data_IF_757077542741
#
_entry.id   IF_757077542741
#
_cell.length_a   1.000
_cell.length_b   1.000
_cell.length_c   1.000
_cell.angle_alpha   90.00
_cell.angle_beta   90.00
_cell.angle_gamma   90.00
#
_symmetry.space_group_name_H-M   'P 1'
#
loop_
_entity.id
_entity.type
_entity.pdbx_description
1 polymer ?
#
# COMPACT_ATOMS: atom_id res chain seq x y z
N UNK A 1 31.01 -17.85 -8.14
CA UNK A 1 30.87 -17.02 -6.52
C UNK A 1 29.82 -17.63 -5.59
N UNK A 2 29.93 -18.25 -4.43
CA UNK A 2 28.96 -18.48 -4.51
C UNK A 2 27.62 -17.93 -4.07
N UNK A 3 27.33 -16.95 -4.29
CA UNK A 3 25.57 -15.74 -4.48
C UNK A 3 24.80 -16.55 -5.69
N UNK A 4 25.54 -17.26 -6.43
CA UNK A 4 24.67 -17.61 -7.66
C UNK A 4 24.33 -18.76 -7.17
N UNK A 5 24.99 -19.47 -5.84
CA UNK A 5 23.90 -21.01 -5.90
C UNK A 5 22.85 -20.78 -5.04
N UNK A 6 22.93 -19.23 -4.51
CA UNK A 6 21.84 -19.17 -3.34
C UNK A 6 20.57 -18.04 -4.46
N UNK A 7 20.74 -18.18 -5.19
CA UNK A 7 19.70 -16.98 -6.73
C UNK A 7 20.15 -15.85 -5.88
N UNK A 8 20.70 -15.32 -5.26
CA UNK A 8 20.96 -14.10 -4.39
C UNK A 8 21.37 -12.77 -5.09
N UNK A 9 20.36 -11.95 -6.37
CA UNK A 9 20.68 -11.25 -6.86
C UNK A 9 19.70 -9.84 -5.73
N UNK A 10 20.49 -8.92 -5.70
CA UNK A 10 19.78 -7.71 -4.49
C UNK A 10 19.42 -6.91 -5.78
N UNK A 11 19.89 -6.99 -6.85
CA UNK A 11 18.87 -5.85 -7.79
C UNK A 11 17.53 -6.28 -8.20
N UNK A 12 17.34 -7.58 -8.11
CA UNK A 12 15.99 -7.55 -8.50
C UNK A 12 14.77 -7.16 -7.80
N UNK A 13 15.43 -6.73 -6.50
CA UNK A 13 14.61 -6.42 -5.30
C UNK A 13 14.92 -4.77 -5.46
N UNK A 14 15.36 -4.17 -6.16
CA UNK A 14 15.07 -2.53 -6.48
C UNK A 14 14.21 -1.81 -7.06
N UNK A 15 13.78 -0.84 -7.27
CA UNK A 15 12.94 0.26 -8.10
C UNK A 15 12.82 0.04 -9.36
N UNK A 16 12.21 -0.42 -10.27
CA UNK A 16 11.91 -0.73 -11.65
C UNK A 16 12.82 0.58 -12.21
N UNK A 17 13.13 0.03 -13.58
CA UNK A 17 14.16 0.99 -14.21
C UNK A 17 13.02 2.54 -15.21
N UNK A 18 11.61 1.98 -14.67
CA UNK A 18 10.53 3.09 -15.20
C UNK A 18 10.13 3.75 -13.74
N UNK A 19 10.65 3.80 -12.88
CA UNK A 19 11.13 4.61 -11.27
C UNK A 19 10.00 4.28 -10.15
N UNK A 20 9.09 3.20 -11.64
CA UNK A 20 7.76 2.83 -10.36
C UNK A 20 8.36 1.66 -9.03
N UNK A 21 7.37 2.15 -8.05
CA UNK A 21 7.47 0.70 -6.78
C UNK A 21 6.41 0.20 -7.02
N UNK A 22 6.18 -1.39 -6.86
CA UNK A 22 4.60 -1.98 -6.66
C UNK A 22 4.35 -2.26 -5.69
N UNK A 23 3.05 -2.72 -5.08
CA UNK A 23 2.21 -2.93 -4.32
C UNK A 23 2.48 -4.92 -4.05
N UNK A 24 3.19 -5.80 -2.94
CA UNK A 24 2.79 -6.66 -2.86
C UNK A 24 1.94 -7.05 -2.79
N UNK A 25 0.79 -8.46 -3.92
CA UNK A 25 -0.16 -9.28 -3.07
C UNK A 25 0.19 -9.98 -2.29
N UNK A 26 -1.00 -10.28 -1.47
CA UNK A 26 -1.16 -10.65 -0.19
C UNK A 26 -1.50 -12.12 -0.27
N UNK A 27 -2.26 -12.29 -1.51
CA UNK A 27 -3.31 -13.53 -1.77
C UNK A 27 -4.16 -13.07 -2.84
N UNK A 28 -5.13 -12.44 -2.21
CA UNK A 28 -6.21 -12.01 -2.78
C UNK A 28 -6.79 -10.08 -2.39
N UNK A 29 -5.19 -9.74 -2.75
CA UNK A 29 -5.24 -8.03 -2.00
C UNK A 29 -5.09 -6.99 -3.53
N UNK A 30 -5.71 -7.72 -4.74
CA UNK A 30 -5.23 -7.41 -5.85
C UNK A 30 -6.13 -6.38 -6.62
N UNK A 31 -7.69 -6.48 -5.72
CA UNK A 31 -8.51 -5.19 -6.39
C UNK A 31 -7.51 -4.05 -5.57
N UNK A 32 -7.21 -3.93 -4.19
CA UNK A 32 -6.66 -2.95 -3.19
C UNK A 32 -5.73 -2.06 -3.78
N UNK A 33 -4.42 -3.33 -4.36
CA UNK A 33 -3.32 -2.63 -4.58
C UNK A 33 -3.81 -2.22 -5.88
N UNK A 34 -4.57 -2.15 -7.32
CA UNK A 34 -5.31 -2.07 -8.61
C UNK A 34 -5.82 -0.23 -8.28
N UNK A 35 -6.27 -0.52 -7.14
CA UNK A 35 -7.13 0.94 -6.83
C UNK A 35 -6.00 1.92 -6.51
N UNK A 36 -5.13 1.21 -5.07
CA UNK A 36 -4.48 2.14 -4.69
C UNK A 36 -3.58 2.96 -5.62
N UNK A 37 -2.42 2.01 -6.83
CA UNK A 37 -1.63 2.44 -7.58
C UNK A 37 -2.95 3.61 -8.76
N UNK A 38 -3.70 3.42 -8.77
CA UNK A 38 -4.93 4.33 -9.70
C UNK A 38 -5.05 5.33 -9.27
N UNK A 39 -5.21 5.53 -7.63
CA UNK A 39 -5.01 6.94 -6.70
C UNK A 39 -3.62 7.50 -6.73
N UNK A 40 -2.86 7.01 -6.89
CA UNK A 40 -1.34 7.38 -6.55
C UNK A 40 -1.07 8.22 -8.04
N UNK A 41 -1.36 8.00 -8.82
CA UNK A 41 -1.11 8.24 -10.39
C UNK A 41 -1.32 9.38 -10.62
N UNK A 42 -2.90 10.41 -9.58
CA UNK A 42 -3.69 11.20 -9.86
C UNK A 42 -2.31 12.50 -8.57
N UNK A 43 -1.95 13.15 -9.44
CA UNK A 43 -0.62 14.15 -9.05
C UNK A 43 -1.67 14.79 -7.61
N UNK A 44 -2.28 15.71 -8.04
CA UNK A 44 -3.35 16.28 -7.33
C UNK A 44 -4.00 15.71 -5.95
N UNK A 45 -4.27 14.23 -6.26
CA UNK A 45 -4.84 13.63 -4.95
C UNK A 45 -3.30 12.76 -4.14
N UNK A 46 -2.13 12.44 -4.59
CA UNK A 46 -1.47 12.09 -3.83
C UNK A 46 -0.60 13.43 -3.16
N UNK A 47 -0.44 14.48 -3.84
CA UNK A 47 0.55 15.45 -3.36
C UNK A 47 -0.17 16.38 -1.87
N UNK A 48 -1.87 16.49 -2.50
CA UNK A 48 -2.77 17.02 -1.35
C UNK A 48 -2.93 16.02 0.02
N UNK A 49 -2.37 14.78 -0.35
CA UNK A 49 -2.53 13.63 0.56
C UNK A 49 -1.25 13.13 1.64
N UNK A 50 -0.24 13.50 1.01
CA UNK A 50 1.09 13.76 1.59
C UNK A 50 1.02 15.30 2.57
N UNK A 51 0.41 16.12 2.20
CA UNK A 51 0.25 17.24 2.76
C UNK A 51 -0.82 16.86 4.08
N UNK A 52 -1.38 16.24 4.25
CA UNK A 52 -2.30 15.97 5.62
C UNK A 52 -2.19 15.59 6.63
N UNK A 53 -1.56 16.71 7.80
CA UNK A 53 -1.34 16.63 8.92
C UNK A 53 -1.93 15.77 9.65
N UNK A 54 -2.06 14.57 10.11
CA UNK A 54 -3.28 13.54 11.06
C UNK A 54 -3.40 13.62 12.69
N UNK A 55 -4.08 14.11 13.30
CA UNK A 55 -4.40 14.55 14.62
C UNK A 55 -3.76 13.03 15.10
N UNK A 56 -2.56 13.25 15.82
CA UNK A 56 -1.97 11.51 16.92
C UNK A 56 -3.22 11.42 17.84
N UNK A 57 -3.54 11.80 18.44
CA UNK A 57 -4.53 11.66 19.67
C UNK A 57 -6.16 10.56 18.93
N UNK A 58 -6.25 11.08 18.01
CA UNK A 58 -7.50 10.47 17.06
C UNK A 58 -6.60 8.59 15.83
N UNK A 59 -4.95 8.65 16.22
CA UNK A 59 -4.40 7.80 15.46
C UNK A 59 -4.91 6.35 15.69
N UNK A 60 -6.10 5.81 16.69
CA UNK A 60 -6.82 4.63 16.88
C UNK A 60 -8.20 4.77 15.90
N UNK A 61 -8.63 5.80 15.98
CA UNK A 61 -10.06 5.79 14.93
C UNK A 61 -9.75 4.91 13.40
N UNK A 62 -10.58 3.83 13.08
CA UNK A 62 -10.56 3.26 11.79
C UNK A 62 -9.85 4.50 10.56
N UNK A 63 -10.48 5.02 10.59
CA UNK A 63 -10.48 6.09 9.03
C UNK A 63 -9.25 6.72 9.17
N UNK A 64 -8.91 7.09 10.63
CA UNK A 64 -7.75 8.16 10.47
C UNK A 64 -6.42 6.71 10.19
N UNK A 65 -6.21 5.92 11.21
CA UNK A 65 -5.61 4.48 10.96
C UNK A 65 -5.40 4.60 9.99
N UNK A 66 -6.66 4.06 8.81
CA UNK A 66 -6.55 3.50 7.25
C UNK A 66 -5.67 4.61 6.61
N UNK A 67 -6.31 5.83 6.68
CA UNK A 67 -5.76 7.28 6.07
C UNK A 67 -4.41 7.65 6.07
N UNK A 68 -3.60 7.18 7.76
CA UNK A 68 -2.21 7.19 7.77
C UNK A 68 -1.70 6.48 6.95
N UNK A 69 -2.38 4.38 7.32
CA UNK A 69 -1.34 4.07 6.31
C UNK A 69 -1.59 4.25 4.86
N UNK A 70 -2.23 4.40 3.98
CA UNK A 70 -2.46 5.71 2.95
C UNK A 70 -1.31 6.19 2.72
N UNK A 71 -1.24 7.47 3.48
CA UNK A 71 0.40 8.34 3.58
C UNK A 71 1.32 7.69 3.23
N UNK A 72 1.72 6.69 4.45
CA UNK A 72 3.12 6.08 4.46
C UNK A 72 2.90 5.29 2.92
N UNK A 73 2.23 4.71 2.68
CA UNK A 73 2.49 4.08 1.32
C UNK A 73 2.39 4.68 0.41
N UNK A 74 2.04 6.09 0.16
CA UNK A 74 2.55 6.88 -1.00
C UNK A 74 3.78 7.65 -1.18
N UNK A 75 3.80 7.83 0.56
CA UNK A 75 5.23 8.11 0.25
C UNK A 75 6.54 7.31 0.31
N UNK A 76 6.04 6.13 0.47
CA UNK A 76 7.22 4.68 -0.07
C UNK A 76 7.45 5.06 -1.30
N UNK A 77 6.07 4.78 -2.12
CA UNK A 77 6.22 4.71 -3.32
C UNK A 77 6.79 5.74 -4.08
N UNK A 78 6.77 6.97 -3.65
CA UNK A 78 7.62 7.92 -4.03
C UNK A 78 9.07 8.13 -3.66
N UNK A 79 9.35 7.58 -2.67
CA UNK A 79 11.25 7.45 -1.90
C UNK A 79 11.52 6.46 -2.62
N UNK A 80 10.89 5.03 -1.93
CA UNK A 80 11.74 4.04 -1.45
C UNK A 80 12.44 3.53 -2.17
N UNK A 81 13.22 3.64 -3.84
CA UNK A 81 14.58 3.25 -4.22
C UNK A 81 13.86 1.37 -4.00
N UNK A 82 13.09 0.38 -3.40
CA UNK A 82 12.91 -0.65 -3.22
C UNK A 82 11.72 -1.45 -4.70
N UNK A 83 11.43 -2.87 -4.98
CA UNK A 83 10.42 -3.08 -5.63
C UNK A 83 9.59 -2.76 -5.47
N UNK A 84 8.86 -2.91 -4.32
CA UNK A 84 7.48 -3.02 -3.94
C UNK A 84 7.16 -2.49 -2.12
N UNK A 85 6.25 -1.70 -1.89
CA UNK A 85 5.88 -1.64 -0.58
C UNK A 85 4.80 -2.93 0.07
N UNK A 86 4.77 -3.67 0.94
CA UNK A 86 4.43 -4.53 1.70
C UNK A 86 2.72 -3.83 2.59
N UNK A 87 1.83 -4.62 1.91
CA UNK A 87 0.62 -3.97 1.91
C UNK A 87 -0.08 -4.32 3.57
N UNK A 88 0.59 -5.25 4.53
CA UNK A 88 -0.24 -5.59 5.50
C UNK A 88 -0.35 -4.55 6.62
N UNK A 89 0.29 -3.63 6.86
CA UNK A 89 -0.14 -3.00 7.71
C UNK A 89 -1.52 -2.19 7.48
N UNK A 90 -1.88 -1.74 6.03
CA UNK A 90 -2.71 -1.51 5.27
C UNK A 90 -3.93 -1.99 5.38
N UNK A 91 -3.60 -2.88 4.93
CA UNK A 91 -5.15 -4.24 4.98
C UNK A 91 -5.45 -4.33 6.71
N UNK A 92 -4.79 -4.46 7.88
CA UNK A 92 -5.03 -4.17 8.70
C UNK A 92 -5.36 -2.80 9.72
N UNK A 93 -5.17 -1.62 9.28
CA UNK A 93 -5.72 -0.70 9.45
C UNK A 93 -7.40 -0.29 8.86
N UNK A 94 -7.60 -0.73 7.52
CA UNK A 94 -8.52 -1.04 7.01
C UNK A 94 -10.02 -1.90 8.12
N UNK A 95 -11.47 -1.11 7.29
CA UNK A 95 -12.24 -1.99 8.34
C UNK A 95 -13.56 -2.22 6.94
N UNK A 96 -13.68 -3.49 7.69
CA UNK A 96 -15.29 -3.61 6.74
C UNK A 96 -16.25 -2.75 7.62
N UNK A 97 -17.73 -3.19 6.81
CA UNK A 97 -19.08 -3.03 7.62
C UNK A 97 -19.38 -3.71 8.73
N UNK A 98 -18.44 -4.60 9.46
CA UNK A 98 -18.61 -4.85 10.64
C UNK A 98 -17.39 -4.33 11.76
N UNK A 99 -16.72 -3.23 10.96
CA UNK A 99 -15.43 -2.92 12.05
C UNK A 99 -14.63 -4.14 11.96
N UNK A 100 -14.22 -4.81 11.07
CA UNK A 100 -13.14 -5.79 11.84
C UNK A 100 -12.33 -5.60 10.63
N UNK A 101 -11.24 -5.64 10.76
CA UNK A 101 -10.03 -5.27 9.74
C UNK A 101 -10.17 -6.51 8.46
N UNK A 102 -9.82 -6.17 7.83
CA UNK A 102 -10.15 -6.80 6.52
C UNK A 102 -9.21 -8.28 6.26
N UNK A 103 -9.59 -9.02 5.79
CA UNK A 103 -8.97 -10.73 5.36
C UNK A 103 -8.15 -10.48 4.17
N UNK A 104 -6.71 -10.49 3.95
CA UNK A 104 -5.93 -10.45 2.86
C UNK A 104 -6.68 -11.79 1.82
N UNK A 105 -6.35 -12.68 2.36
CA UNK A 105 -6.71 -14.11 1.78
C UNK A 105 -8.11 -14.24 1.27
N UNK A 106 -9.24 -13.03 1.30
CA UNK A 106 -10.57 -12.62 0.88
C UNK A 106 -10.15 -12.04 -0.45
N UNK A 107 -10.71 -12.23 -1.63
CA UNK A 107 -11.49 -11.72 -2.37
C UNK A 107 -12.25 -10.87 -2.23
N UNK A 108 -12.28 -9.49 -2.70
CA UNK A 108 -13.55 -8.63 -2.41
C UNK A 108 -13.57 -8.03 -3.81
N UNK A 109 -14.62 -7.17 -4.32
CA UNK A 109 -15.15 -6.76 -5.32
C UNK A 109 -14.72 -5.20 -4.75
N UNK A 110 -14.13 -4.86 -6.59
CA UNK A 110 -13.53 -2.84 -6.26
C UNK A 110 -14.94 -2.48 -6.16
N UNK A 111 -15.85 -2.44 -6.23
CA UNK A 111 -17.31 -1.74 -6.28
C UNK A 111 -17.59 -1.82 -4.54
N UNK A 112 -17.50 -2.90 -4.01
CA UNK A 112 -18.11 -2.92 -2.76
C UNK A 112 -16.82 -2.50 -1.53
N UNK A 113 -15.66 -2.00 -2.17
CA UNK A 113 -14.81 -1.31 -1.67
C UNK A 113 -14.95 0.20 -1.68
N UNK A 114 -15.73 0.57 -2.30
CA UNK A 114 -16.33 2.26 -2.26
C UNK A 114 -17.62 2.64 -1.61
N UNK A 115 -18.23 1.31 -1.12
CA UNK A 115 -20.00 1.81 -0.77
C UNK A 115 -19.85 1.67 1.01
#
# INVERSE_FOLDING_TARGET
APRALWHYMPSSMERSTAGYVGLKNLGATCYLNALMQQLYMIPEFREGFLDVEFDVSREQEGATAFAKQMQIMFAYLHESEKKFFDTRDMCAAWRDYDQLPINPSVQMDVDEFYN
#
